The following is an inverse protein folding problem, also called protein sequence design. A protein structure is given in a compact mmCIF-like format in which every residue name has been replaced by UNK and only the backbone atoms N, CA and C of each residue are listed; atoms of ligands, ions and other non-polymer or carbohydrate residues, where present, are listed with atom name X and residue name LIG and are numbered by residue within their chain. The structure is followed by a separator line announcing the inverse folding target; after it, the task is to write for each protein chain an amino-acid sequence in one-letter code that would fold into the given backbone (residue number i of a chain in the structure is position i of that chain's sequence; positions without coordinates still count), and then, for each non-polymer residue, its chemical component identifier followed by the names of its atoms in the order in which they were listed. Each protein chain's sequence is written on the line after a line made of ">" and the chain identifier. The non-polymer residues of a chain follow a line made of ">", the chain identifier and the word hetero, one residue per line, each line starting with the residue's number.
data_IF_427328542241
#
_entry.id   IF_427328542241
#
_cell.length_a   1.000
_cell.length_b   1.000
_cell.length_c   1.000
_cell.angle_alpha   90.00
_cell.angle_beta   90.00
_cell.angle_gamma   90.00
#
_symmetry.space_group_name_H-M   'P 1'
#
loop_
_entity.id
_entity.type
_entity.pdbx_description
1 polymer ?
#
# COMPACT_ATOMS: atom_id res chain seq x y z
N UNK A 1 -16.69 13.21 -8.95
CA UNK A 1 -17.09 11.78 -8.52
C UNK A 1 -17.94 10.64 -9.13
N UNK A 2 -18.56 11.16 -10.20
CA UNK A 2 -19.28 10.09 -11.20
C UNK A 2 -18.09 9.44 -12.50
N UNK A 3 -17.12 10.84 -12.49
CA UNK A 3 -16.01 9.95 -13.73
C UNK A 3 -15.05 9.15 -13.24
N UNK A 4 -14.79 8.99 -11.88
CA UNK A 4 -13.76 8.16 -10.96
C UNK A 4 -14.95 6.47 -10.94
N UNK A 5 -15.57 6.78 -10.43
CA UNK A 5 -16.72 5.27 -10.32
C UNK A 5 -16.96 4.44 -11.55
N UNK A 6 -17.05 5.43 -12.51
CA UNK A 6 -16.89 5.11 -14.23
C UNK A 6 -15.47 4.23 -14.64
N UNK A 7 -14.58 5.14 -14.54
CA UNK A 7 -13.51 4.82 -14.47
C UNK A 7 -12.42 3.38 -13.87
N UNK A 8 -13.13 3.29 -12.64
CA UNK A 8 -13.40 2.11 -12.12
C UNK A 8 -14.27 0.95 -12.54
N UNK A 9 -15.49 1.03 -12.81
CA UNK A 9 -16.00 0.12 -13.26
C UNK A 9 -15.39 -0.51 -14.40
N UNK A 10 -15.04 0.20 -15.41
CA UNK A 10 -14.22 -0.17 -16.54
C UNK A 10 -13.29 -1.13 -16.63
N UNK A 11 -12.73 -0.49 -15.37
CA UNK A 11 -11.17 -1.66 -15.29
C UNK A 11 -11.91 -2.71 -14.39
N UNK A 12 -12.54 -2.68 -13.68
CA UNK A 12 -13.54 -4.20 -13.03
C UNK A 12 -13.64 -5.12 -14.13
N UNK A 13 -14.54 -4.49 -15.02
CA UNK A 13 -15.12 -5.43 -16.34
C UNK A 13 -13.95 -5.75 -17.02
N UNK A 14 -13.18 -4.80 -17.24
CA UNK A 14 -11.71 -5.05 -18.20
C UNK A 14 -10.64 -6.38 -17.68
N UNK A 15 -10.67 -6.10 -16.82
CA UNK A 15 -9.97 -7.17 -15.50
C UNK A 15 -10.97 -8.58 -15.32
N UNK A 16 -12.34 -8.19 -15.13
CA UNK A 16 -12.81 -9.70 -15.50
C UNK A 16 -12.39 -11.25 -15.55
N UNK A 17 -11.52 -11.07 -16.66
CA UNK A 17 -11.03 -12.00 -17.41
C UNK A 17 -9.97 -12.82 -16.88
N UNK A 18 -8.62 -12.07 -16.80
CA UNK A 18 -7.54 -12.20 -16.08
C UNK A 18 -7.57 -12.99 -14.54
N UNK A 19 -8.54 -11.69 -13.56
CA UNK A 19 -9.15 -12.14 -12.47
C UNK A 19 -9.53 -13.41 -12.57
N UNK A 20 -10.13 -14.15 -13.41
CA UNK A 20 -11.01 -15.90 -13.18
C UNK A 20 -9.73 -16.23 -13.11
N UNK A 21 -8.51 -16.07 -14.32
CA UNK A 21 -7.67 -17.18 -14.45
C UNK A 21 -6.53 -16.33 -13.17
N UNK A 22 -6.33 -15.33 -12.68
CA UNK A 22 -5.55 -15.27 -11.50
C UNK A 22 -6.22 -16.16 -10.17
N UNK A 23 -7.55 -15.69 -9.90
CA UNK A 23 -8.42 -16.45 -8.83
C UNK A 23 -8.08 -18.45 -9.03
N UNK A 24 -8.47 -18.36 -10.07
CA UNK A 24 -8.33 -20.31 -10.20
C UNK A 24 -6.70 -20.89 -10.27
N UNK A 25 -5.61 -19.95 -10.38
CA UNK A 25 -4.35 -20.55 -10.50
C UNK A 25 -3.50 -20.34 -8.69
N UNK A 26 -4.30 -18.96 -8.00
CA UNK A 26 -3.90 -18.74 -6.98
C UNK A 26 -4.80 -19.92 -5.77
N UNK A 27 -6.11 -20.37 -6.20
CA UNK A 27 -7.01 -22.03 -5.22
C UNK A 27 -6.11 -23.06 -6.04
N UNK A 28 -6.04 -23.43 -7.28
CA UNK A 28 -4.82 -24.10 -7.33
C UNK A 28 -3.52 -24.34 -6.39
N UNK A 29 -2.72 -23.72 -6.78
CA UNK A 29 -1.42 -23.30 -5.64
C UNK A 29 -1.64 -23.45 -4.03
N UNK A 30 -2.91 -23.21 -3.48
CA UNK A 30 -3.37 -23.25 -2.19
C UNK A 30 -3.20 -24.94 -1.95
N UNK A 31 -4.01 -25.28 -2.97
CA UNK A 31 -4.42 -26.83 -2.50
C UNK A 31 -3.19 -27.44 -3.34
N UNK A 32 -2.13 -27.02 -3.90
CA UNK A 32 -1.36 -27.95 -4.13
C UNK A 32 -0.08 -27.68 -2.93
N UNK A 33 0.32 -26.91 -2.28
CA UNK A 33 0.70 -26.78 -1.26
C UNK A 33 0.57 -27.66 0.03
N UNK A 34 -1.05 -27.73 0.22
CA UNK A 34 -2.24 -28.36 1.27
C UNK A 34 -1.14 -30.27 0.57
N UNK A 35 -1.12 -30.56 -0.38
CA UNK A 35 -0.58 -31.72 -0.93
C UNK A 35 -1.83 -32.92 -0.84
N UNK A 36 -1.77 -33.98 -1.90
CA UNK A 36 -2.98 -35.12 -1.76
C UNK A 36 -3.30 -35.43 -0.68
N UNK A 37 -2.72 -35.19 0.37
CA UNK A 37 -2.49 -36.21 1.53
C UNK A 37 -3.83 -35.56 2.47
N UNK A 38 -4.77 -36.43 3.26
CA UNK A 38 -5.60 -36.03 3.49
C UNK A 38 -6.00 -35.29 4.85
N UNK A 39 -4.26 -35.27 5.44
CA UNK A 39 -4.16 -34.57 6.62
C UNK A 39 -3.15 -33.35 6.75
N UNK A 40 -3.08 -32.16 7.09
CA UNK A 40 -2.82 -31.05 6.79
C UNK A 40 -2.18 -30.72 8.40
N UNK A 41 -1.13 -30.14 9.11
CA UNK A 41 -1.04 -29.34 10.09
C UNK A 41 -1.29 -28.01 9.75
N UNK A 42 -2.16 -27.06 11.04
CA UNK A 42 -2.29 -25.69 10.26
C UNK A 42 -0.93 -24.74 10.18
N UNK A 43 0.03 -25.09 10.41
CA UNK A 43 1.09 -24.44 9.92
C UNK A 43 1.42 -24.43 8.43
N UNK A 44 0.62 -25.93 7.60
CA UNK A 44 0.49 -26.65 6.24
C UNK A 44 -0.73 -25.06 5.55
N UNK A 45 -2.05 -24.81 5.94
CA UNK A 45 -2.83 -23.95 5.88
C UNK A 45 -2.36 -22.32 5.75
N UNK A 46 -1.54 -22.34 6.86
CA UNK A 46 -0.89 -20.83 6.52
C UNK A 46 0.14 -21.00 5.64
N UNK A 47 0.57 -21.23 5.27
CA UNK A 47 1.45 -21.47 4.11
C UNK A 47 0.87 -21.94 2.73
N UNK A 48 0.04 -22.33 2.85
CA UNK A 48 -0.97 -22.44 1.51
C UNK A 48 -2.06 -21.30 1.18
N UNK A 49 -1.95 -20.39 2.31
CA UNK A 49 -2.73 -19.07 2.32
C UNK A 49 -1.34 -17.68 1.91
N UNK A 50 0.05 -18.24 1.94
CA UNK A 50 0.61 -17.10 2.01
C UNK A 50 1.61 -17.16 0.66
N UNK A 51 1.05 -19.08 0.56
CA UNK A 51 1.53 -19.28 -1.23
C UNK A 51 0.41 -18.44 -2.21
N UNK A 52 -0.93 -18.52 -2.11
CA UNK A 52 -2.13 -17.97 -2.95
C UNK A 52 -1.91 -16.35 -2.82
N UNK A 53 -1.57 -16.38 -1.99
CA UNK A 53 -1.25 -14.74 -1.73
C UNK A 53 -0.65 -14.44 -2.69
N UNK A 54 0.79 -14.87 -2.36
CA UNK A 54 1.79 -14.29 -3.25
C UNK A 54 1.33 -13.79 -4.98
N UNK A 55 0.66 -15.62 -4.97
CA UNK A 55 0.10 -15.68 -6.76
C UNK A 55 -0.53 -14.64 -7.17
N UNK A 56 -1.60 -14.27 -6.10
CA UNK A 56 -2.56 -13.04 -6.36
C UNK A 56 -2.13 -11.63 -6.24
N UNK A 57 -0.72 -11.54 -5.23
CA UNK A 57 -0.08 -9.96 -6.01
C UNK A 57 0.62 -9.97 -7.27
N UNK A 58 1.13 -11.54 -7.42
CA UNK A 58 2.01 -11.48 -8.76
C UNK A 58 1.04 -10.90 -10.28
N UNK A 59 -0.56 -11.61 -9.97
CA UNK A 59 -1.19 -11.32 -10.96
C UNK A 59 -1.72 -10.25 -11.20
N UNK A 60 -1.92 -9.59 -10.20
CA UNK A 60 -2.33 -8.08 -10.01
C UNK A 60 -1.21 -7.16 -10.21
N UNK A 61 -0.39 -7.26 -10.05
CA UNK A 61 1.03 -6.21 -11.35
C UNK A 61 1.47 -6.92 -12.22
N UNK A 62 0.43 -7.57 -12.37
CA UNK A 62 0.95 -8.15 -13.97
C UNK A 62 1.13 -6.81 -15.08
N UNK A 63 1.72 -6.75 -16.39
CA UNK A 63 1.84 -5.52 -17.17
C UNK A 63 -0.14 -5.16 -17.78
N UNK A 64 0.04 -6.80 -18.14
CA UNK A 64 -1.56 -7.29 -18.56
C UNK A 64 -2.70 -6.34 -17.54
N UNK A 65 -2.29 -6.45 -16.52
CA UNK A 65 -3.51 -6.11 -15.51
C UNK A 65 -3.14 -4.75 -15.11
N UNK A 66 -2.08 -4.67 -14.89
CA UNK A 66 -1.24 -2.57 -15.29
C UNK A 66 -1.70 -2.10 -16.01
N UNK A 67 -2.04 -2.23 -17.39
CA UNK A 67 -2.41 -1.64 -18.34
C UNK A 67 -3.77 -1.59 -18.84
N UNK A 68 -4.50 -2.40 -18.00
CA UNK A 68 -6.27 -2.16 -18.02
C UNK A 68 -6.93 -1.63 -16.79
N UNK A 69 -6.10 -1.41 -15.66
CA UNK A 69 -6.54 -0.73 -14.69
C UNK A 69 -6.19 0.87 -14.43
N UNK A 70 -4.72 1.07 -15.47
CA UNK A 70 -4.14 2.38 -15.78
C UNK A 70 -4.75 3.31 -16.48
N UNK A 71 -5.58 2.38 -17.43
CA UNK A 71 -6.42 2.99 -18.92
C UNK A 71 -5.35 3.33 -19.74
N UNK A 72 -4.77 2.31 -20.15
CA UNK A 72 -3.50 2.53 -20.74
C UNK A 72 -2.36 3.69 -20.92
N UNK A 73 -2.75 4.02 -19.67
CA UNK A 73 -1.72 4.96 -19.33
C UNK A 73 -0.04 4.14 -19.39
N UNK A 74 0.66 4.87 -19.72
CA UNK A 74 2.16 4.61 -19.54
C UNK A 74 3.12 4.61 -18.69
N UNK A 75 3.05 3.70 -17.35
CA UNK A 75 3.52 3.35 -16.15
C UNK A 75 4.91 3.12 -16.10
N UNK A 76 6.06 4.13 -15.56
CA UNK A 76 7.10 3.49 -15.25
C UNK A 76 7.36 2.77 -14.62
N UNK A 77 8.80 2.23 -14.37
CA UNK A 77 8.82 0.91 -12.87
C UNK A 77 9.04 1.56 -12.04
N UNK A 78 9.57 3.09 -12.06
CA UNK A 78 9.40 3.46 -10.81
C UNK A 78 8.00 3.97 -9.86
N UNK A 79 7.02 4.15 -11.19
CA UNK A 79 5.45 4.32 -10.46
C UNK A 79 4.84 2.92 -10.18
N UNK A 80 5.28 1.69 -10.74
CA UNK A 80 4.83 0.47 -10.70
C UNK A 80 5.28 0.61 -9.17
N UNK A 81 6.62 0.35 -8.61
CA UNK A 81 7.00 0.25 -7.22
C UNK A 81 6.86 1.05 -6.53
N UNK A 82 6.20 2.08 -6.27
CA UNK A 82 5.59 3.02 -5.50
C UNK A 82 4.21 2.40 -5.51
N UNK A 83 3.39 1.95 -6.69
CA UNK A 83 2.08 1.54 -6.15
C UNK A 83 2.05 0.05 -5.30
N UNK A 84 2.86 -0.36 -5.77
CA UNK A 84 3.13 -1.80 -5.21
C UNK A 84 3.31 -1.39 -3.68
N UNK A 85 4.16 -1.17 -3.39
CA UNK A 85 4.32 -0.57 -1.83
C UNK A 85 3.11 0.28 -1.04
N UNK A 86 2.52 1.10 -1.95
CA UNK A 86 1.75 1.77 -1.21
C UNK A 86 0.73 0.68 -0.93
N UNK A 87 -0.25 0.26 -2.30
CA UNK A 87 -0.90 -1.03 -2.01
C UNK A 87 -0.74 -2.27 -0.90
N UNK A 88 0.79 -2.40 -0.51
CA UNK A 88 1.24 -3.68 0.25
C UNK A 88 0.53 -2.85 1.95
N UNK A 89 0.93 -1.22 2.07
CA UNK A 89 0.38 -0.31 3.20
C UNK A 89 -1.19 -0.43 3.57
N UNK A 90 -1.71 -0.89 2.39
CA UNK A 90 -3.19 -0.71 2.34
C UNK A 90 -3.86 -2.30 2.56
N UNK A 91 -2.68 -3.03 2.05
CA UNK A 91 -3.80 -4.44 1.63
C UNK A 91 -4.27 -5.32 2.58
N UNK A 92 -5.26 -5.92 2.67
CA UNK A 92 -5.78 -6.63 3.33
C UNK A 92 -5.66 -7.73 3.34
N UNK A 93 -5.08 -8.59 4.81
CA UNK A 93 -4.65 -9.93 4.32
C UNK A 93 -5.73 -11.07 4.08
N UNK A 94 -5.50 -11.90 3.02
CA UNK A 94 -6.43 -13.03 2.42
C UNK A 94 -6.71 -13.84 4.03
N UNK A 95 -8.45 -13.77 4.46
CA UNK A 95 -8.62 -14.73 5.44
C UNK A 95 -9.20 -15.50 5.19
N UNK A 96 -8.50 -16.89 4.92
CA UNK A 96 -9.15 -18.18 4.75
C UNK A 96 -9.69 -18.72 5.81
N UNK A 97 -10.80 -19.47 6.45
CA UNK A 97 -11.29 -19.80 7.68
C UNK A 97 -10.75 -21.28 7.60
N UNK A 98 -10.26 -21.67 8.82
CA UNK A 98 -9.81 -23.10 8.53
C UNK A 98 -10.67 -24.18 9.03
N UNK A 99 -10.85 -25.08 8.06
CA UNK A 99 -11.82 -26.37 8.31
C UNK A 99 -11.99 -26.62 9.34
N UNK A 100 -13.27 -27.15 9.84
CA UNK A 100 -13.52 -28.04 11.26
C UNK A 100 -12.78 -29.24 11.65
N UNK A 101 -11.95 -29.18 12.66
CA UNK A 101 -10.81 -30.37 13.48
C UNK A 101 -11.57 -31.34 13.32
N UNK A 102 -11.68 -32.17 12.37
CA UNK A 102 -11.69 -33.45 12.75
C UNK A 102 -10.59 -34.20 13.46
N UNK A 103 -10.96 -34.25 15.01
CA UNK A 103 -9.91 -34.70 15.95
C UNK A 103 -9.65 -36.31 16.15
N UNK A 104 -9.32 -36.78 15.06
CA UNK A 104 -8.64 -38.23 15.60
C UNK A 104 -7.96 -38.76 16.33
N UNK A 105 -8.39 -39.58 17.19
CA UNK A 105 -7.46 -40.25 18.28
C UNK A 105 -6.49 -40.67 17.75
N UNK A 106 -5.01 -40.63 18.03
CA UNK A 106 -3.57 -40.96 17.32
C UNK A 106 -4.07 -42.82 17.50
N UNK A 107 -3.52 -43.43 16.36
CA UNK A 107 -3.59 -45.11 16.50
C UNK A 107 -3.11 -45.30 17.36
N UNK A 108 -1.41 -44.86 18.10
CA UNK A 108 -0.86 -45.57 18.92
C UNK A 108 -1.56 -45.23 20.25
N UNK A 109 -2.40 -44.28 20.72
CA UNK A 109 -3.49 -43.71 21.62
C UNK A 109 -4.68 -44.96 21.70
N UNK A 110 -4.97 -45.12 20.95
CA UNK A 110 -6.34 -46.39 20.70
C UNK A 110 -5.25 -47.77 21.04
N UNK A 111 -4.40 -47.80 20.73
CA UNK A 111 -4.09 -49.41 20.87
C UNK A 111 -3.59 -49.72 22.44
N UNK A 112 -2.81 -48.60 22.91
CA UNK A 112 -2.54 -48.53 24.12
C UNK A 112 -3.94 -48.31 25.16
N UNK A 113 -4.60 -47.74 24.81
CA UNK A 113 -6.07 -48.00 25.75
C UNK A 113 -6.53 -49.14 25.18
N UNK A 114 -6.69 -50.08 23.84
CA UNK A 114 -7.09 -51.53 24.02
C UNK A 114 -6.22 -51.87 24.98
N UNK A 115 -4.75 -52.24 24.81
CA UNK A 115 -3.87 -52.75 25.51
C UNK A 115 -4.11 -52.69 27.04
N UNK A 116 -3.93 -51.89 27.72
CA UNK A 116 -4.66 -50.99 28.89
C UNK A 116 -5.92 -51.73 29.39
N UNK A 117 -7.03 -51.27 28.54
CA UNK A 117 -8.36 -51.92 28.71
C UNK A 117 -8.56 -53.71 29.33
N UNK A 118 -7.79 -54.02 27.83
CA UNK A 118 -7.62 -55.54 27.81
C UNK A 118 -7.51 -56.15 29.09
N UNK A 119 -6.35 -55.71 29.65
CA UNK A 119 -5.79 -56.06 30.86
C UNK A 119 -6.53 -55.64 32.45
N UNK A 120 -6.92 -54.76 32.04
CA UNK A 120 -8.15 -54.15 33.56
C UNK A 120 -9.26 -55.23 33.49
N UNK A 121 -9.97 -55.47 31.95
CA UNK A 121 -11.39 -55.80 31.70
C UNK A 121 -10.72 -57.26 32.41
N UNK A 122 -9.73 -58.02 31.90
CA UNK A 122 -9.11 -59.73 32.37
C UNK A 122 -9.22 -59.56 33.61
N UNK A 123 -8.52 -58.56 34.54
CA UNK A 123 -8.63 -58.96 36.41
C UNK A 123 -10.06 -58.30 36.78
N UNK A 124 -10.97 -57.43 36.39
CA UNK A 124 -12.20 -56.60 37.07
C UNK A 124 -13.19 -58.64 36.47
N UNK A 125 -13.40 -58.67 35.01
CA UNK A 125 -14.46 -59.59 34.74
C UNK A 125 -13.72 -61.06 35.77
N UNK A 126 -12.22 -61.37 35.53
CA UNK A 126 -11.72 -63.02 36.17
C UNK A 126 -12.25 -63.04 37.50
N UNK A 127 -12.63 -61.96 38.23
CA UNK A 127 -12.68 -61.58 39.75
C UNK A 127 -14.02 -61.71 39.78
N UNK A 128 -14.81 -60.80 39.20
CA UNK A 128 -16.20 -60.52 39.26
C UNK A 128 -17.24 -62.26 38.58
N UNK A 129 -16.54 -63.21 38.14
CA UNK A 129 -16.87 -64.25 37.44
C UNK A 129 -16.95 -65.32 38.60
N UNK A 130 -15.68 -65.25 38.91
CA UNK A 130 -15.12 -66.57 40.26
C UNK A 130 -16.14 -66.31 41.38
N UNK A 131 -16.01 -65.12 41.90
CA UNK A 131 -16.86 -64.76 42.56
C UNK A 131 -18.79 -65.27 42.02
N UNK A 132 -19.04 -64.85 41.05
CA UNK A 132 -20.43 -65.24 40.80
C UNK A 132 -20.83 -66.36 40.52
N UNK A 133 -19.90 -66.94 39.54
CA UNK A 133 -20.18 -68.08 38.66
C UNK A 133 -19.37 -69.68 39.11
N UNK A 134 -17.73 -68.98 39.87
CA UNK A 134 -16.45 -69.73 40.05
C UNK A 134 -16.23 -70.42 38.59
N UNK A 135 -16.74 -69.21 37.86
CA UNK A 135 -16.21 -69.14 36.58
C UNK A 135 -14.58 -68.59 36.21
N UNK A 136 -13.44 -68.75 36.51
CA UNK A 136 -12.25 -67.55 36.33
C UNK A 136 -11.97 -67.52 34.77
N UNK A 137 -11.69 -69.29 34.14
CA UNK A 137 -11.17 -68.38 32.88
C UNK A 137 -11.94 -68.10 32.03
N UNK A 138 -13.34 -67.98 31.83
CA UNK A 138 -14.53 -67.43 31.11
C UNK A 138 -14.11 -65.89 31.24
N UNK A 139 -14.05 -65.29 32.87
CA UNK A 139 -13.79 -64.20 32.99
C UNK A 139 -12.43 -63.63 32.34
N UNK A 140 -11.39 -64.00 32.26
CA UNK A 140 -10.72 -64.28 31.15
C UNK A 140 -10.16 -63.95 30.02
N UNK A 141 -10.84 -65.16 29.51
CA UNK A 141 -11.14 -64.85 27.77
C UNK A 141 -12.28 -64.15 27.08
N UNK A 142 -13.61 -63.61 28.33
CA UNK A 142 -14.43 -62.18 27.77
C UNK A 142 -13.86 -61.12 28.41
N UNK A 143 -13.26 -61.09 29.34
CA UNK A 143 -12.74 -59.65 29.96
C UNK A 143 -11.53 -58.88 29.46
N UNK A 144 -10.52 -59.69 28.37
CA UNK A 144 -9.98 -58.98 27.88
C UNK A 144 -10.16 -58.43 26.54
N UNK A 145 -11.22 -58.54 25.57
CA UNK A 145 -12.19 -58.22 24.32
C UNK A 145 -12.80 -57.10 24.71
N UNK A 146 -13.91 -57.24 26.52
CA UNK A 146 -14.69 -56.72 26.79
C UNK A 146 -14.02 -55.33 26.98
N UNK A 147 -12.80 -55.30 28.09
CA UNK A 147 -12.21 -54.07 28.78
C UNK A 147 -11.21 -53.53 27.37
N UNK A 148 -10.79 -53.82 26.37
CA UNK A 148 -10.25 -53.36 25.04
C UNK A 148 -11.66 -52.80 24.35
N UNK A 149 -12.64 -52.86 24.20
CA UNK A 149 -13.76 -52.18 24.02
C UNK A 149 -13.87 -51.02 24.29
N UNK A 150 -14.55 -51.19 25.59
CA UNK A 150 -14.68 -50.28 26.66
C UNK A 150 -13.73 -49.16 26.51
N UNK A 151 -12.30 -49.59 27.10
CA UNK A 151 -11.31 -48.50 27.04
C UNK A 151 -11.24 -47.30 25.46
N UNK A 152 -11.37 -48.20 24.69
CA UNK A 152 -11.23 -47.91 23.40
C UNK A 152 -12.22 -46.65 22.95
N UNK A 153 -13.86 -47.15 23.45
CA UNK A 153 -14.85 -46.06 23.44
C UNK A 153 -14.50 -44.75 24.37
N UNK A 154 -14.33 -45.19 25.46
CA UNK A 154 -13.79 -44.64 26.49
C UNK A 154 -13.36 -43.42 25.85
N UNK A 155 -12.05 -43.28 25.36
CA UNK A 155 -11.18 -42.66 24.84
C UNK A 155 -11.14 -41.91 23.77
N UNK A 156 -12.49 -42.89 23.03
CA UNK A 156 -12.94 -41.47 21.55
C UNK A 156 -13.69 -41.26 22.18
N UNK A 157 -14.69 -41.26 23.57
CA UNK A 157 -15.59 -40.09 23.71
C UNK A 157 -14.56 -39.36 24.53
N UNK A 158 -13.81 -39.33 25.25
CA UNK A 158 -12.64 -38.23 25.82
C UNK A 158 -12.12 -37.76 25.24
N UNK A 159 -11.77 -37.70 23.63
CA UNK A 159 -10.89 -37.74 22.87
C UNK A 159 -12.27 -36.07 22.39
N UNK A 160 -12.98 -36.13 22.09
CA UNK A 160 -14.60 -34.92 21.86
C UNK A 160 -14.90 -34.42 23.20
N UNK A 161 -14.14 -34.22 24.70
CA UNK A 161 -14.36 -33.16 25.72
C UNK A 161 -13.60 -32.59 25.59
N UNK A 162 -13.19 -31.12 25.60
CA UNK A 162 -12.72 -30.04 25.76
C UNK A 162 -12.01 -29.99 27.18
N UNK A 163 -12.31 -30.56 28.20
CA UNK A 163 -12.18 -30.30 29.49
C UNK A 163 -10.57 -31.03 29.55
N UNK A 164 -10.56 -32.20 29.42
CA UNK A 164 -9.75 -33.44 29.51
C UNK A 164 -8.04 -32.97 28.87
N UNK A 165 -8.11 -32.56 27.59
CA UNK A 165 -6.88 -31.75 26.88
C UNK A 165 -6.04 -31.23 27.50
N UNK A 166 -6.95 -30.46 28.14
CA UNK A 166 -5.73 -29.45 29.39
C UNK A 166 -4.83 -29.99 30.03
N UNK A 167 -5.18 -31.27 30.72
CA UNK A 167 -4.51 -31.86 31.28
C UNK A 167 -3.48 -33.48 30.50
N UNK A 168 -3.80 -33.32 29.53
CA UNK A 168 -3.09 -34.57 28.53
C UNK A 168 -2.84 -33.41 27.30
N UNK A 169 -2.05 -32.51 27.00
CA UNK A 169 -1.92 -32.23 25.82
C UNK A 169 -0.96 -32.85 24.24
N UNK A 170 -0.36 -34.43 24.56
CA UNK A 170 -0.17 -35.43 24.48
C UNK A 170 -0.62 -36.16 23.20
N UNK A 171 -2.29 -36.08 23.94
CA UNK A 171 -3.22 -37.51 23.57
C UNK A 171 -3.71 -36.88 21.83
N UNK A 172 -3.97 -36.08 21.61
CA UNK A 172 -4.34 -35.64 20.21
C UNK A 172 -3.36 -34.92 19.32
N UNK A 173 -3.50 -35.02 18.18
CA UNK A 173 -3.07 -34.04 16.98
C UNK A 173 -3.95 -33.56 16.60
N UNK A 174 -3.70 -32.35 16.55
CA UNK A 174 -4.16 -31.34 15.80
C UNK A 174 -4.46 -31.40 14.64
N UNK A 175 -4.64 -32.88 13.87
CA UNK A 175 -4.64 -32.91 12.34
C UNK A 175 -5.89 -32.81 12.09
N UNK A 176 -6.35 -31.60 10.64
CA UNK A 176 -7.37 -31.46 10.17
C UNK A 176 -7.27 -32.26 9.27
N UNK A 177 -8.47 -33.27 9.15
CA UNK A 177 -8.57 -34.36 7.51
C UNK A 177 -9.55 -33.47 7.06
N UNK A 178 -8.85 -33.12 5.11
CA UNK A 178 -9.38 -32.57 4.39
C UNK A 178 -9.88 -33.90 2.98
N UNK A 179 -10.28 -34.60 3.40
CA UNK A 179 -10.60 -35.91 3.23
C UNK A 179 -12.23 -35.65 2.36
N UNK A 180 -12.14 -36.36 0.50
CA UNK A 180 -12.79 -36.34 0.11
C UNK A 180 -14.30 -34.59 -0.43
N UNK A 181 -15.22 -35.28 0.77
CA UNK A 181 -16.35 -34.23 0.74
C UNK A 181 -15.83 -32.92 1.39
N UNK A 182 -14.84 -33.10 2.66
CA UNK A 182 -14.56 -31.67 3.60
C UNK A 182 -13.62 -30.65 2.81
N UNK A 183 -13.06 -31.63 1.50
CA UNK A 183 -12.04 -30.98 0.54
C UNK A 183 -12.81 -30.33 -0.57
N UNK A 184 -14.13 -30.80 -0.73
CA UNK A 184 -14.97 -29.86 -2.15
C UNK A 184 -15.43 -28.98 -1.12
N UNK A 185 -15.99 -28.62 0.00
CA UNK A 185 -16.55 -27.96 0.58
C UNK A 185 -15.48 -26.85 0.76
N UNK A 186 -14.60 -26.97 1.36
CA UNK A 186 -13.29 -26.13 1.73
C UNK A 186 -12.73 -25.57 0.05
N UNK A 187 -12.87 -26.43 -0.56
CA UNK A 187 -12.58 -25.26 -2.37
C UNK A 187 -13.12 -24.36 -1.95
N UNK A 188 -14.76 -24.63 -2.27
CA UNK A 188 -15.73 -23.97 -2.51
C UNK A 188 -15.45 -22.23 -1.71
N UNK A 189 -15.05 -22.17 0.12
CA UNK A 189 -14.94 -21.34 0.76
C UNK A 189 -13.15 -20.57 0.19
N UNK A 190 -12.58 -21.27 -0.05
CA UNK A 190 -11.50 -20.90 -0.54
C UNK A 190 -11.97 -19.89 -1.63
N UNK A 191 -11.85 -20.44 -2.80
CA UNK A 191 -12.79 -19.87 -3.63
C UNK A 191 -13.39 -18.70 -3.70
N UNK A 192 -14.49 -18.44 -3.14
CA UNK A 192 -14.77 -17.36 -2.27
C UNK A 192 -14.26 -16.33 -1.74
N UNK A 193 -12.98 -17.21 -0.87
CA UNK A 193 -12.27 -15.92 -0.27
C UNK A 193 -11.43 -15.46 -1.20
N UNK A 194 -11.06 -16.42 -2.22
CA UNK A 194 -9.68 -15.45 -3.07
C UNK A 194 -10.91 -14.37 -4.36
N UNK A 195 -11.48 -14.61 -4.29
CA UNK A 195 -12.49 -14.10 -5.35
C UNK A 195 -13.07 -12.86 -4.06
N UNK A 196 -13.38 -12.76 -3.28
CA UNK A 196 -13.66 -11.53 -2.34
C UNK A 196 -12.37 -10.33 -2.43
N UNK A 197 -11.32 -11.10 -2.08
CA UNK A 197 -10.29 -10.49 -1.95
C UNK A 197 -10.14 -9.75 -3.24
N UNK A 198 -10.25 -10.57 -4.19
CA UNK A 198 -9.43 -10.00 -5.62
C UNK A 198 -10.98 -8.53 -5.92
N UNK A 199 -12.21 -8.76 -5.67
CA UNK A 199 -13.07 -7.91 -5.84
C UNK A 199 -12.86 -6.50 -4.96
N UNK A 200 -12.30 -6.89 -3.85
CA UNK A 200 -11.39 -5.66 -3.49
C UNK A 200 -10.32 -5.18 -3.50
N UNK A 201 -9.06 -5.85 -4.58
CA UNK A 201 -7.84 -5.56 -4.67
C UNK A 201 -8.09 -4.82 -5.83
N UNK A 202 -8.73 -5.02 -6.74
CA UNK A 202 -8.79 -4.64 -7.74
C UNK A 202 -9.60 -2.51 -7.92
N UNK A 203 -10.47 -2.79 -7.73
CA UNK A 203 -11.29 -1.46 -7.35
C UNK A 203 -10.11 -0.49 -6.44
N UNK A 204 -9.67 -0.83 -5.65
CA UNK A 204 -8.53 -0.28 -4.27
C UNK A 204 -6.96 0.11 -5.31
N UNK A 205 -6.90 -1.16 -6.75
CA UNK A 205 -5.81 -0.47 -7.20
C UNK A 205 -6.05 0.39 -8.54
N UNK A 206 -7.13 0.63 -8.73
CA UNK A 206 -7.95 1.39 -9.65
C UNK A 206 -8.00 2.85 -9.09
N UNK A 207 -8.47 2.66 -8.15
CA UNK A 207 -8.63 4.01 -7.29
C UNK A 207 -6.70 4.68 -6.89
N UNK A 208 -6.11 3.41 -6.90
CA UNK A 208 -4.28 4.16 -6.74
C UNK A 208 -3.83 4.61 -8.24
N UNK A 209 -3.96 3.85 -9.03
CA UNK A 209 -3.36 4.06 -10.31
C UNK A 209 -3.88 5.78 -10.43
N UNK A 210 -5.66 6.21 -10.20
CA UNK A 210 -5.99 7.29 -10.50
C UNK A 210 -5.47 8.40 -9.19
N UNK A 211 -5.52 8.10 -8.09
CA UNK A 211 -4.75 8.87 -7.19
C UNK A 211 -3.45 9.38 -7.12
N UNK A 212 -2.58 8.14 -8.23
CA UNK A 212 -1.16 8.02 -7.72
C UNK A 212 -0.64 9.22 -9.01
N UNK A 213 -1.64 9.35 -10.19
CA UNK A 213 -1.33 10.51 -10.62
C UNK A 213 -0.96 12.06 -10.14
N UNK A 214 -1.45 12.03 -9.35
CA UNK A 214 -1.13 13.28 -8.20
C UNK A 214 0.11 13.56 -7.86
N UNK A 215 1.05 12.53 -7.86
CA UNK A 215 2.79 12.91 -7.35
C UNK A 215 3.67 12.92 -9.07
N UNK A 216 2.80 12.93 -10.11
CA UNK A 216 3.77 13.78 -11.33
C UNK A 216 3.62 15.21 -10.77
N UNK A 217 5.58 15.54 -10.35
CA UNK A 217 5.33 17.03 -10.21
C UNK A 217 4.73 17.60 -11.60
N UNK A 218 4.77 18.39 -11.88
CA UNK A 218 3.77 18.98 -12.72
C UNK A 218 5.18 19.08 -14.19
N UNK A 219 5.10 18.29 -14.99
CA UNK A 219 6.19 18.32 -15.90
C UNK A 219 5.67 19.88 -16.36
N UNK A 220 4.07 20.50 -16.31
CA UNK A 220 3.66 22.11 -16.96
C UNK A 220 4.41 23.05 -16.09
N UNK A 221 5.19 22.84 -14.68
CA UNK A 221 5.42 23.90 -14.23
C UNK A 221 6.84 23.60 -14.81
N UNK A 222 7.59 22.98 -15.00
CA UNK A 222 9.31 22.68 -15.61
C UNK A 222 9.34 23.19 -17.09
N UNK A 223 7.85 22.67 -18.05
CA UNK A 223 8.03 23.92 -19.16
C UNK A 223 7.54 24.62 -19.48
N UNK A 224 6.88 25.41 -18.57
CA UNK A 224 6.67 27.15 -18.29
C UNK A 224 7.83 27.33 -18.04
N UNK A 225 8.47 26.87 -16.69
CA UNK A 225 10.27 27.70 -16.54
C UNK A 225 10.88 27.68 -17.56
N UNK A 226 10.91 26.47 -18.03
CA UNK A 226 11.70 26.42 -19.56
C UNK A 226 11.26 27.29 -20.56
N UNK A 227 9.90 27.77 -21.04
CA UNK A 227 9.42 28.54 -21.55
C UNK A 227 9.84 29.83 -21.11
N UNK A 228 9.56 30.29 -20.09
CA UNK A 228 9.91 31.12 -19.62
C UNK A 228 11.53 31.72 -19.66
N UNK A 229 12.22 30.68 -18.81
CA UNK A 229 13.64 31.41 -19.44
C UNK A 229 14.06 31.43 -20.98
N UNK A 230 13.64 30.25 -21.93
CA UNK A 230 13.78 30.61 -23.08
C UNK A 230 13.29 31.83 -23.87
N UNK A 231 12.22 32.79 -23.35
CA UNK A 231 11.70 33.50 -23.32
C UNK A 231 12.68 34.69 -22.71
N UNK A 232 13.12 34.65 -22.00
CA UNK A 232 13.94 35.77 -21.36
C UNK A 232 15.62 35.63 -21.97
N UNK A 233 16.45 34.63 -22.22
CA UNK A 233 17.22 33.87 -23.30
C UNK A 233 16.99 34.94 -24.43
N UNK A 234 16.27 34.80 -25.30
CA UNK A 234 15.54 35.44 -26.42
C UNK A 234 15.65 36.71 -25.96
N UNK A 235 15.26 37.42 -24.90
CA UNK A 235 14.78 38.76 -24.28
C UNK A 235 16.43 39.67 -24.32
N UNK A 236 17.58 38.79 -24.02
CA UNK A 236 19.22 38.95 -23.09
C UNK A 236 19.70 39.32 -24.97
N UNK A 237 19.57 38.09 -25.85
CA UNK A 237 20.25 38.02 -27.10
C UNK A 237 19.56 39.72 -28.00
N UNK A 238 18.19 40.37 -27.83
CA UNK A 238 17.79 41.14 -28.18
C UNK A 238 18.10 42.26 -27.76
N UNK A 239 18.68 42.72 -26.64
CA UNK A 239 19.17 43.40 -25.58
C UNK A 239 19.93 44.29 -26.03
N UNK A 240 19.89 45.79 -25.82
CA UNK A 240 21.05 46.74 -26.64
C UNK A 240 22.33 46.66 -25.05
N UNK A 241 23.28 47.29 -25.63
CA UNK A 241 24.80 47.46 -24.05
C UNK A 241 24.05 48.09 -22.47
N UNK A 242 23.31 48.55 -22.96
CA UNK A 242 22.77 49.47 -21.54
C UNK A 242 21.81 48.72 -20.92
N UNK A 243 20.89 47.88 -21.71
CA UNK A 243 19.66 47.10 -20.86
C UNK A 243 20.34 45.43 -20.13
N UNK A 244 21.90 45.45 -21.27
CA UNK A 244 21.96 43.88 -20.89
C UNK A 244 21.34 43.53 -19.67
N UNK A 245 22.14 44.34 -18.70
CA UNK A 245 22.89 44.06 -16.74
C UNK A 245 21.20 43.89 -15.89
N UNK A 246 20.48 44.35 -16.75
CA UNK A 246 18.99 44.05 -16.09
C UNK A 246 18.16 43.55 -16.87
N UNK A 247 18.28 42.68 -17.98
CA UNK A 247 17.34 41.45 -18.59
C UNK A 247 18.20 40.66 -18.04
N UNK A 248 19.79 40.58 -17.90
CA UNK A 248 20.74 39.15 -17.32
C UNK A 248 20.15 38.93 -15.59
N UNK A 249 19.55 40.43 -14.97
CA UNK A 249 19.41 39.89 -13.68
C UNK A 249 17.80 39.35 -13.07
N UNK A 250 16.96 39.70 -14.14
CA UNK A 250 15.60 39.38 -14.64
C UNK A 250 15.67 37.66 -14.86
N UNK A 251 16.72 37.73 -15.80
CA UNK A 251 16.67 35.94 -15.89
C UNK A 251 17.22 34.81 -14.93
N UNK A 252 17.91 36.05 -14.26
CA UNK A 252 18.40 35.36 -12.92
C UNK A 252 17.71 34.78 -12.05
N UNK A 253 17.10 36.06 -11.65
CA UNK A 253 15.99 36.10 -10.64
C UNK A 253 15.22 34.98 -11.07
N UNK A 254 14.45 34.89 -12.06
CA UNK A 254 13.07 33.92 -12.52
C UNK A 254 13.88 32.96 -12.65
N UNK A 255 15.21 32.25 -12.84
CA UNK A 255 15.86 30.83 -12.65
C UNK A 255 15.69 30.68 -11.54
N UNK A 256 15.89 31.44 -10.40
CA UNK A 256 15.94 31.26 -8.64
C UNK A 256 14.94 30.63 -8.34
N UNK A 257 13.76 31.30 -8.85
CA UNK A 257 12.17 31.42 -8.48
C UNK A 257 11.56 30.18 -8.93
N UNK A 258 11.97 29.30 -10.23
CA UNK A 258 11.93 28.09 -10.46
C UNK A 258 12.99 27.18 -9.81
N UNK A 259 13.79 27.57 -8.88
CA UNK A 259 14.81 26.43 -7.98
C UNK A 259 16.25 26.08 -9.10
N UNK A 260 16.47 26.49 -10.13
CA UNK A 260 17.75 26.72 -10.58
C UNK A 260 19.00 26.75 -9.65
N UNK A 261 20.17 25.31 -9.26
CA UNK A 261 20.69 25.47 -8.45
C UNK A 261 22.27 26.25 -8.95
N UNK A 262 23.02 26.48 -8.03
CA UNK A 262 24.37 27.22 -8.18
C UNK A 262 23.56 29.07 -8.82
N UNK A 263 23.02 29.44 -8.37
CA UNK A 263 22.66 31.15 -8.26
C UNK A 263 22.59 31.71 -7.12
N UNK A 264 23.53 31.54 -5.85
CA UNK A 264 23.04 31.65 -4.47
C UNK A 264 23.76 33.22 -5.03
N UNK A 265 23.41 34.35 -4.34
CA UNK A 265 23.96 35.33 -4.04
C UNK A 265 24.13 36.56 -5.64
N UNK A 266 24.14 38.22 -5.34
CA UNK A 266 24.26 38.92 -6.10
C UNK A 266 25.14 38.81 -7.04
N UNK A 267 24.27 38.78 -9.02
CA UNK A 267 25.29 38.87 -9.99
C UNK A 267 26.62 39.42 -10.05
N UNK A 268 27.62 38.93 -10.28
CA UNK A 268 28.68 39.57 -10.45
C UNK A 268 28.97 40.85 -11.88
N UNK A 269 28.08 40.86 -12.19
CA UNK A 269 28.04 42.13 -13.09
C UNK A 269 26.77 43.66 -12.50
N UNK A 270 25.97 42.48 -11.71
CA UNK A 270 25.68 43.80 -10.85
C UNK A 270 26.65 44.58 -10.00
N UNK A 271 27.66 45.56 -10.51
CA UNK A 271 28.07 46.49 -9.85
C UNK A 271 27.14 46.61 -9.09
N UNK A 272 27.26 47.16 -7.34
CA UNK A 272 26.84 47.85 -6.71
C UNK A 272 27.42 49.40 -6.78
N UNK A 273 26.36 49.77 -8.21
CA UNK A 273 26.52 51.23 -8.10
C UNK A 273 26.22 51.98 -6.27
N UNK A 274 27.29 52.44 -6.44
CA UNK A 274 26.75 53.02 -4.55
C UNK A 274 25.96 53.72 -5.38
N UNK A 275 24.63 53.34 -4.06
CA UNK A 275 23.64 54.34 -4.09
C UNK A 275 23.59 55.36 -3.59
N UNK A 276 24.78 56.48 -4.27
CA UNK A 276 23.94 57.89 -4.09
C UNK A 276 22.62 58.12 -4.29
N UNK A 277 21.47 57.56 -3.63
CA UNK A 277 20.39 58.00 -3.53
C UNK A 277 19.92 59.53 -3.94
N UNK A 278 19.81 59.66 -5.14
CA UNK A 278 19.45 60.73 -6.20
C UNK A 278 18.01 61.33 -5.13
N UNK A 279 18.66 62.31 -4.12
CA UNK A 279 17.33 62.77 -3.29
C UNK A 279 16.63 64.22 -4.46
N UNK A 280 16.04 63.92 -4.55
CA UNK A 280 15.02 64.90 -5.64
C UNK A 280 14.14 65.58 -4.95
N UNK A 281 14.12 67.27 -5.99
CA UNK A 281 12.29 67.95 -5.18
C UNK A 281 11.12 66.79 -5.72
N UNK A 282 10.27 66.65 -5.16
CA UNK A 282 9.16 65.89 -5.77
C UNK A 282 8.43 67.63 -6.56
N UNK A 283 7.90 67.32 -7.83
CA UNK A 283 7.07 68.24 -8.67
C UNK A 283 6.31 67.50 -9.50
N UNK A 284 5.28 67.89 -9.52
CA UNK A 284 4.09 67.36 -10.01
C UNK A 284 4.07 66.47 -11.42
N UNK A 285 5.18 66.98 -11.95
CA UNK A 285 5.45 66.52 -13.48
C UNK A 285 6.30 65.46 -13.12
N UNK A 286 6.58 64.85 -11.73
CA UNK A 286 7.39 63.98 -11.86
C UNK A 286 6.20 62.24 -11.29
N UNK A 287 4.94 62.74 -11.56
CA UNK A 287 3.64 61.74 -10.82
C UNK A 287 3.75 61.09 -12.31
N UNK A 288 3.96 61.25 -13.13
CA UNK A 288 3.71 60.69 -14.61
C UNK A 288 4.81 59.58 -15.01
N UNK A 289 6.15 59.71 -14.37
CA UNK A 289 7.27 58.60 -13.92
C UNK A 289 7.24 57.76 -12.73
N UNK A 290 6.91 58.45 -11.70
CA UNK A 290 7.20 57.58 -10.43
C UNK A 290 6.03 57.29 -10.14
N UNK A 291 5.37 56.35 -9.01
CA UNK A 291 4.89 56.11 -7.86
C UNK A 291 5.26 56.53 -6.78
N UNK A 292 4.33 57.11 -5.47
CA UNK A 292 4.85 57.84 -4.23
C UNK A 292 4.54 56.57 -3.41
N UNK A 293 5.17 56.08 -2.33
CA UNK A 293 4.96 55.51 -1.10
C UNK A 293 4.65 56.45 -0.15
N UNK A 294 3.55 56.53 0.33
CA UNK A 294 2.92 57.40 1.09
C UNK A 294 2.22 58.74 0.50
N UNK A 295 2.58 60.04 1.70
CA UNK A 295 1.36 61.08 1.65
C UNK A 295 2.97 61.95 0.93
N UNK A 296 3.14 62.42 -0.24
CA UNK A 296 4.15 63.48 -0.40
C UNK A 296 3.58 64.79 -1.37
N UNK A 297 3.68 65.51 -1.05
CA UNK A 297 3.65 67.37 -1.72
C UNK A 297 4.58 67.54 -2.06
N UNK A 298 4.07 68.36 -3.19
CA UNK A 298 4.79 69.16 -4.00
C UNK A 298 6.01 70.56 -3.17
N UNK A 299 7.31 70.01 -3.91
CA UNK A 299 8.98 70.40 -2.65
C UNK A 299 9.32 69.43 -1.49
N UNK A 300 8.37 68.59 -1.57
CA UNK A 300 8.77 67.60 -0.80
C UNK A 300 10.68 66.90 -0.94
N UNK A 301 11.39 66.33 -0.36
CA UNK A 301 12.47 65.42 -0.90
C UNK A 301 11.87 64.48 -0.82
N UNK A 302 12.54 63.57 -1.95
CA UNK A 302 12.37 62.44 -2.09
C UNK A 302 13.28 61.66 -2.62
N UNK A 303 13.60 59.69 -2.27
CA UNK A 303 14.36 59.17 -2.67
C UNK A 303 13.49 58.20 -3.35
N UNK A 304 14.62 58.24 -4.98
CA UNK A 304 13.90 56.97 -5.46
C UNK A 304 14.65 55.64 -5.02
N UNK A 305 13.68 54.85 -4.61
CA UNK A 305 13.66 53.48 -4.15
C UNK A 305 14.02 52.44 -5.58
N UNK A 306 13.03 52.56 -6.11
CA UNK A 306 13.31 51.64 -7.88
C UNK A 306 13.50 52.89 -9.30
N UNK A 307 14.25 52.62 -9.77
CA UNK A 307 13.80 53.86 -11.09
C UNK A 307 12.82 53.35 -12.10
N UNK A 308 12.20 54.35 -12.91
CA UNK A 308 11.13 53.98 -13.77
C UNK A 308 12.12 53.24 -14.86
N UNK A 309 11.45 52.11 -15.44
CA UNK A 309 11.45 51.45 -16.53
C UNK A 309 10.70 52.22 -17.96
N UNK A 310 11.70 52.88 -18.39
CA UNK A 310 11.64 53.53 -19.90
C UNK A 310 11.83 52.61 -21.16
N UNK A 311 11.21 52.30 -21.83
CA UNK A 311 11.48 51.78 -23.15
C UNK A 311 11.10 52.42 -24.14
N UNK A 312 11.96 52.86 -25.39
CA UNK A 312 11.19 53.56 -26.75
C UNK A 312 10.63 54.96 -25.49
N UNK A 313 11.31 55.57 -24.94
CA UNK A 313 10.64 57.26 -24.61
C UNK A 313 9.25 57.03 -23.70
N UNK A 314 8.56 55.70 -23.70
CA UNK A 314 7.65 55.58 -22.85
C UNK A 314 7.79 54.99 -21.44
N UNK A 315 6.67 55.43 -20.44
CA UNK A 315 7.68 54.64 -18.87
C UNK A 315 6.52 53.67 -19.01
N UNK A 316 7.09 52.20 -18.87
CA UNK A 316 6.95 50.54 -18.90
C UNK A 316 6.21 50.41 -17.77
N UNK A 317 6.92 51.14 -16.63
CA UNK A 317 6.60 50.54 -14.98
C UNK A 317 7.09 51.76 -14.57
N UNK A 318 6.86 52.60 -13.70
CA UNK A 318 6.74 53.35 -12.68
C UNK A 318 7.67 52.97 -11.72
N UNK A 319 8.51 53.78 -11.57
CA UNK A 319 9.88 53.99 -10.40
C UNK A 319 8.66 54.22 -9.11
N UNK A 320 9.90 54.08 -8.14
CA UNK A 320 8.74 54.17 -6.53
C UNK A 320 10.10 55.03 -5.93
N UNK A 321 9.33 56.14 -5.15
CA UNK A 321 9.88 57.02 -4.76
C UNK A 321 9.63 57.23 -3.16
N UNK A 322 10.14 57.63 -2.06
CA UNK A 322 9.96 57.54 -0.33
C UNK A 322 9.86 58.99 0.24
N UNK A 323 9.20 59.66 0.60
CA UNK A 323 9.46 60.83 0.96
C UNK A 323 10.71 60.57 2.03
N UNK A 324 12.12 61.49 2.48
CA UNK A 324 13.29 61.56 3.11
C UNK A 324 12.38 62.17 4.49
N UNK A 325 12.57 61.26 5.53
CA UNK A 325 12.13 62.39 6.65
C UNK A 325 13.24 62.83 7.29
N UNK A 326 13.41 64.10 7.53
CA UNK A 326 14.37 64.98 8.65
C UNK A 326 14.52 64.53 9.93
N UNK A 327 15.41 63.75 10.00
CA UNK A 327 15.74 63.22 11.73
C UNK A 327 16.07 64.97 11.87
N UNK A 328 14.95 65.59 12.55
CA UNK A 328 15.37 66.80 13.98
C UNK A 328 15.85 65.78 15.27
#
# INVERSE_FOLDING_TARGET
>A
MLDIQEEISKACEGTSGLRRETTRTAVKEYFRTLGAGGVAATADFDAARDRAMGVLKAGLFRVETLAVVAGERPLDDRAVAGLTLTFDAIATPLKIPHPPVAREPKVYTLALAALTGAAAGMLALASLFRWAYDMRDLGLVVGGPVGALLAVLIVHRLSRVRLLLRFLPGLSSDTRSLSGHARKDHEAVVLACVEQWMDWAVPTLAALCLHGSLSSEPQTKREAAFRRIGKLIYTLHKAGRESLPVVADELIQEARNYGFEGLDGPAAFSEDRGREQDAMIWKGALANKYETFGHIVEGDRVTVERPPVVFEGKVIDRGLVRKVRETT
#
